data_IF_512673323266
#
_entry.id   IF_512673323266
#
_cell.length_a   1.000
_cell.length_b   1.000
_cell.length_c   1.000
_cell.angle_alpha   90.00
_cell.angle_beta   90.00
_cell.angle_gamma   90.00
#
_symmetry.space_group_name_H-M   'P 1'
#
loop_
_entity.id
_entity.type
_entity.pdbx_description
1 polymer ?
#
# COMPACT_ATOMS: atom_id res chain seq x y z
N UNK A 1 10.24 -6.98 -14.99
CA UNK A 1 11.14 -7.88 -13.98
C UNK A 1 10.60 -8.10 -12.77
N UNK A 2 10.45 -9.78 -12.23
CA UNK A 2 9.83 -10.31 -12.06
C UNK A 2 9.11 -9.60 -10.60
N UNK A 3 7.72 -9.72 -10.44
CA UNK A 3 7.05 -9.18 -8.97
C UNK A 3 7.48 -9.93 -7.69
N UNK A 4 8.36 -9.35 -6.90
CA UNK A 4 9.02 -10.08 -5.44
C UNK A 4 7.69 -10.80 -5.08
N UNK A 5 7.97 -12.11 -4.34
CA UNK A 5 6.98 -12.58 -3.84
C UNK A 5 6.69 -11.53 -2.75
N UNK A 6 5.01 -11.58 -2.62
CA UNK A 6 4.52 -10.43 -1.22
C UNK A 6 4.35 -11.18 0.41
N UNK A 7 5.05 -10.07 0.85
CA UNK A 7 5.08 -10.20 1.87
C UNK A 7 4.03 -9.88 2.98
N UNK A 8 4.00 -11.16 3.76
CA UNK A 8 2.47 -10.94 4.79
C UNK A 8 3.06 -10.04 6.23
N UNK A 9 2.05 -9.43 6.40
CA UNK A 9 2.28 -8.52 7.97
C UNK A 9 2.40 -9.60 9.08
N UNK A 10 3.20 -9.28 10.41
CA UNK A 10 2.88 -9.63 11.12
C UNK A 10 1.99 -9.38 12.05
N UNK A 11 1.00 -10.36 12.85
CA UNK A 11 -0.35 -9.95 13.20
C UNK A 11 -1.43 -9.22 12.45
N UNK A 12 -1.49 -10.05 11.34
CA UNK A 12 -2.33 -9.52 10.49
C UNK A 12 -3.95 -8.94 10.64
N UNK A 13 -4.29 -10.02 11.50
CA UNK A 13 -5.80 -9.58 12.32
C UNK A 13 -5.43 -8.27 13.00
N UNK A 14 -4.64 -8.04 14.01
CA UNK A 14 -4.57 -6.71 14.68
C UNK A 14 -4.54 -5.83 13.80
N UNK A 15 -3.45 -5.75 12.82
CA UNK A 15 -3.69 -4.90 11.71
C UNK A 15 -5.00 -4.32 10.79
N UNK A 16 -5.50 -5.72 10.64
CA UNK A 16 -6.86 -5.14 9.76
C UNK A 16 -7.93 -4.93 11.18
N UNK A 17 -7.61 -4.99 11.98
CA UNK A 17 -8.76 -4.34 13.12
C UNK A 17 -8.08 -2.63 13.14
N UNK A 18 -7.05 -2.35 13.51
CA UNK A 18 -6.35 -1.34 13.68
C UNK A 18 -6.76 -0.49 12.21
N UNK A 19 -6.87 -0.55 11.23
CA UNK A 19 -7.27 0.04 9.85
C UNK A 19 -8.77 -0.01 9.90
N UNK A 20 -9.76 -0.76 10.16
CA UNK A 20 -10.99 -0.52 10.38
C UNK A 20 -11.48 0.19 11.29
N UNK A 21 -10.79 -0.05 12.70
CA UNK A 21 -10.72 1.42 13.58
C UNK A 21 -10.70 2.48 13.68
N UNK A 22 -9.90 2.75 12.55
CA UNK A 22 -8.98 4.18 12.25
C UNK A 22 -10.49 5.11 11.62
N UNK A 23 -10.51 6.35 11.51
CA UNK A 23 -11.30 7.24 11.36
C UNK A 23 -10.66 7.82 9.89
N UNK A 24 -11.82 8.20 9.48
CA UNK A 24 -11.18 9.05 7.87
C UNK A 24 -10.89 10.60 8.08
N UNK A 25 -9.93 10.44 8.95
CA UNK A 25 -9.15 11.53 9.21
C UNK A 25 -7.64 11.94 9.03
N UNK A 26 -7.00 12.79 9.22
CA UNK A 26 -5.51 13.35 8.80
C UNK A 26 -4.73 12.30 10.11
N UNK A 27 -4.99 12.47 11.29
CA UNK A 27 -4.68 11.25 12.53
C UNK A 27 -5.30 9.66 11.65
N UNK A 28 -6.78 9.44 12.05
CA UNK A 28 -6.53 8.00 11.64
C UNK A 28 -5.45 7.52 10.40
N UNK A 29 -5.10 8.40 9.66
CA UNK A 29 -4.33 7.93 8.20
C UNK A 29 -2.83 7.94 8.87
N UNK A 30 -2.65 8.19 9.66
CA UNK A 30 -1.21 8.30 10.18
C UNK A 30 -1.28 6.87 11.05
N UNK A 31 -2.28 6.68 11.66
CA UNK A 31 -2.38 5.32 12.23
C UNK A 31 -2.18 4.49 11.75
N UNK A 32 -3.07 4.19 10.02
CA UNK A 32 -2.88 3.35 9.27
C UNK A 32 -1.48 3.40 8.66
N UNK A 33 -0.96 3.91 8.45
CA UNK A 33 0.56 4.06 8.14
C UNK A 33 1.30 3.43 8.98
N UNK A 34 1.57 4.26 9.92
CA UNK A 34 2.40 3.47 11.55
C UNK A 34 1.93 1.92 11.32
N UNK A 35 0.52 2.01 11.65
CA UNK A 35 0.56 0.05 11.90
C UNK A 35 0.74 -0.79 10.58
N UNK A 36 0.56 -0.31 9.59
CA UNK A 36 1.60 -1.28 8.48
C UNK A 36 3.14 -0.73 8.41
N UNK A 37 3.61 0.06 8.66
CA UNK A 37 5.16 -0.18 8.82
C UNK A 37 5.63 -1.36 9.89
N UNK A 38 4.65 -0.58 10.99
CA UNK A 38 5.40 -1.84 12.65
C UNK A 38 4.88 -3.19 11.79
N UNK A 39 3.78 -3.82 11.46
CA UNK A 39 3.51 -4.84 10.97
C UNK A 39 3.92 -5.65 9.84
N UNK A 40 5.05 -4.61 8.79
CA UNK A 40 5.91 -5.21 7.88
C UNK A 40 7.03 -4.86 8.36
N UNK A 41 7.40 -4.72 9.49
CA UNK A 41 8.61 -4.18 9.87
C UNK A 41 9.68 -3.01 9.15
N UNK A 42 8.87 -1.73 8.66
CA UNK A 42 9.75 -0.86 7.95
C UNK A 42 9.51 0.33 8.96
N UNK A 43 10.51 1.23 8.40
CA UNK A 43 10.89 2.39 8.96
C UNK A 43 10.78 3.49 7.94
N UNK A 44 10.81 3.66 6.54
CA UNK A 44 10.75 4.52 6.01
C UNK A 44 9.46 5.68 5.92
N UNK A 45 9.47 6.77 5.05
CA UNK A 45 8.14 7.07 4.37
C UNK A 45 7.54 7.16 4.18
N UNK A 46 6.50 7.12 4.66
CA UNK A 46 4.79 6.41 4.31
C UNK A 46 3.99 7.07 3.89
N UNK A 47 3.03 7.15 2.57
CA UNK A 47 2.00 7.80 1.82
C UNK A 47 0.85 6.93 2.27
N UNK A 48 -0.29 7.35 2.02
CA UNK A 48 -1.46 7.23 1.88
C UNK A 48 -2.15 7.57 0.85
N UNK A 49 -2.40 6.39 0.10
CA UNK A 49 -3.13 7.31 -1.36
C UNK A 49 -4.59 5.87 -1.98
N UNK A 50 -5.64 6.64 -2.35
CA UNK A 50 -6.65 5.90 -2.47
C UNK A 50 -7.79 6.45 -2.99
N UNK A 51 -8.35 5.80 -4.19
CA UNK A 51 -9.76 6.43 -4.92
C UNK A 51 -10.83 5.78 -5.08
N UNK A 52 -12.13 6.62 -5.46
CA UNK A 52 -13.43 6.25 -4.90
C UNK A 52 -13.55 5.38 -6.20
N UNK A 53 -14.81 5.10 -6.53
CA UNK A 53 -16.08 4.60 -7.25
C UNK A 53 -15.67 5.22 -8.78
N UNK A 54 -15.73 4.77 -9.89
CA UNK A 54 -15.30 5.29 -11.62
C UNK A 54 -13.89 6.11 -11.64
N UNK A 55 -12.84 6.12 -10.20
CA UNK A 55 -11.84 6.63 -9.96
C UNK A 55 -10.56 6.05 -10.69
N UNK A 56 -9.67 5.98 -11.64
CA UNK A 56 -8.55 5.26 -11.76
C UNK A 56 -7.30 6.28 -11.64
N UNK A 57 -6.11 6.26 -10.90
CA UNK A 57 -5.46 7.34 -10.67
C UNK A 57 -3.59 7.09 -10.65
N UNK A 58 -2.70 7.61 -11.82
CA UNK A 58 -1.66 6.82 -11.94
C UNK A 58 -1.05 7.96 -10.25
N UNK A 59 -0.24 7.26 -9.53
CA UNK A 59 0.27 7.35 -8.85
C UNK A 59 2.09 7.56 -8.89
N UNK A 60 2.77 8.19 -8.80
CA UNK A 60 4.42 8.27 -8.92
C UNK A 60 5.00 8.21 -7.40
N UNK A 61 5.75 7.08 -7.86
CA UNK A 61 6.87 6.61 -6.84
C UNK A 61 7.97 7.08 -6.32
N UNK A 62 8.38 7.63 -5.81
CA UNK A 62 9.26 8.69 -5.31
C UNK A 62 10.61 8.18 -5.44
N UNK A 63 11.03 6.62 -4.80
CA UNK A 63 12.21 6.14 -4.50
C UNK A 63 12.26 4.90 -5.19
N UNK A 64 13.05 4.68 -5.78
CA UNK A 64 13.51 3.34 -6.95
C UNK A 64 12.86 2.19 -5.55
N UNK A 65 13.09 2.01 -5.03
CA UNK A 65 12.45 1.02 -4.16
C UNK A 65 11.38 1.58 -3.30
N UNK A 66 9.86 0.73 -2.98
CA UNK A 66 9.27 0.68 -2.01
C UNK A 66 8.21 -0.58 -2.18
N UNK A 67 7.79 -0.09 -0.87
CA UNK A 67 6.65 -1.15 -0.24
C UNK A 67 5.23 -1.07 -0.83
N UNK A 68 4.50 -1.53 -1.44
CA UNK A 68 2.98 -1.05 -1.58
C UNK A 68 2.23 -1.97 -0.61
N UNK A 69 1.90 -1.53 0.26
CA UNK A 69 0.80 -2.47 1.28
C UNK A 69 -1.02 -1.95 0.29
N UNK A 70 -1.42 -3.40 0.05
CA UNK A 70 -2.92 -2.84 -0.42
C UNK A 70 -4.07 -3.31 0.40
N UNK A 71 -4.71 -2.17 1.21
CA UNK A 71 -5.85 -2.13 2.11
C UNK A 71 -6.64 -3.19 1.53
N UNK A 72 -7.15 -2.70 0.04
CA UNK A 72 -8.30 -2.91 -0.74
C UNK A 72 -8.72 -2.66 -2.02
N UNK A 73 -9.01 -3.65 -3.05
CA UNK A 73 -9.20 -2.92 -4.07
C UNK A 73 -7.76 -3.48 -5.26
N UNK A 74 -7.53 -2.96 -6.44
CA UNK A 74 -6.33 -3.14 -6.60
C UNK A 74 -5.56 -2.48 -7.67
N UNK A 75 -3.73 -2.68 -7.68
CA UNK A 75 -3.43 -1.60 -8.51
C UNK A 75 -2.85 -2.24 -9.83
N UNK A 76 -2.15 -2.02 -10.34
CA UNK A 76 -1.70 -2.24 -11.62
C UNK A 76 0.40 -1.78 -11.90
N UNK A 77 1.00 -2.66 -12.21
CA UNK A 77 2.25 -2.42 -12.12
C UNK A 77 3.06 -2.76 -13.57
N UNK A 78 3.05 -2.20 -14.76
CA UNK A 78 3.94 -2.79 -15.94
C UNK A 78 2.69 -3.75 -16.12
N UNK A 79 1.39 -3.78 -16.41
CA UNK A 79 -0.07 -4.33 -16.66
C UNK A 79 0.12 -5.54 -16.12
N UNK A 80 0.64 -5.49 -15.27
CA UNK A 80 0.71 -7.04 -13.79
C UNK A 80 -0.21 -6.33 -13.00
N UNK A 81 -1.71 -7.03 -12.96
CA UNK A 81 -2.65 -6.39 -12.03
C UNK A 81 -2.03 -7.03 -10.67
N UNK A 82 -2.56 -6.62 -9.88
CA UNK A 82 -2.14 -6.80 -8.18
C UNK A 82 -3.56 -6.81 -7.19
N UNK A 83 -4.11 -7.78 -6.65
CA UNK A 83 -5.53 -7.78 -5.93
C UNK A 83 -4.92 -8.26 -5.03
N UNK A 84 -4.41 -8.32 -4.43
CA UNK A 84 -4.17 -9.26 -2.57
C UNK A 84 -4.03 -8.65 -1.71
N UNK A 85 -5.55 -8.66 -1.59
CA UNK A 85 -5.81 -7.59 0.31
C UNK A 85 -5.04 -7.83 1.22
N UNK A 86 -4.21 -7.28 1.74
CA UNK A 86 -3.37 -7.58 3.36
C UNK A 86 -2.40 -7.76 3.35
N UNK A 87 -1.84 -7.36 1.76
CA UNK A 87 -0.13 -7.92 1.94
C UNK A 87 1.19 -6.60 1.27
N UNK A 88 2.15 -6.66 1.45
CA UNK A 88 2.75 -6.35 1.11
C UNK A 88 3.61 -6.77 -0.02
N UNK A 89 4.03 -5.34 -1.21
CA UNK A 89 4.51 -5.97 -2.67
C UNK A 89 5.13 -4.76 -2.54
N UNK A 90 6.40 -5.65 -3.10
CA UNK A 90 7.77 -5.07 -3.05
C UNK A 90 7.79 -4.63 -4.76
N UNK A 91 8.04 -3.58 -4.48
CA UNK A 91 8.30 -2.00 -6.32
C UNK A 91 9.57 -2.19 -6.14
N UNK A 92 10.45 -2.29 -6.92
CA UNK A 92 11.48 -2.04 -7.43
C UNK A 92 11.89 -1.30 -8.97
N UNK A 93 12.26 -0.30 -9.34
CA UNK A 93 12.63 0.26 -10.28
C UNK A 93 11.54 0.46 -11.51
N UNK A 94 10.28 1.12 -10.44
CA UNK A 94 9.04 1.43 -10.74
C UNK A 94 9.07 3.24 -11.02
N UNK A 95 8.73 3.93 -11.93
CA UNK A 95 8.01 5.46 -11.58
C UNK A 95 6.77 5.80 -11.17
N UNK A 96 6.12 4.68 -11.50
CA UNK A 96 4.64 4.42 -11.09
C UNK A 96 4.26 3.55 -10.80
N UNK A 97 3.02 3.38 -9.99
CA UNK A 97 1.58 2.49 -10.42
C UNK A 97 -0.25 3.32 -10.57
N UNK A 98 -0.49 2.20 -11.45
CA UNK A 98 -2.12 2.29 -11.24
C UNK A 98 -2.77 1.91 -10.32
N UNK A 99 -3.47 3.15 -9.70
CA UNK A 99 -4.39 2.70 -8.75
C UNK A 99 -5.91 2.17 -9.68
N UNK A 100 -6.69 1.31 -9.30
CA UNK A 100 -7.73 1.20 -10.23
C UNK A 100 -8.92 1.34 -9.18
N UNK A 101 -10.04 1.12 -8.99
CA UNK A 101 -11.00 1.80 -8.69
C UNK A 101 -11.21 1.65 -7.44
N UNK A 102 -11.78 1.92 -6.26
CA UNK A 102 -12.19 1.39 -4.97
C UNK A 102 -10.79 0.89 -4.31
N UNK A 103 -9.79 1.48 -4.60
CA UNK A 103 -8.80 1.46 -3.82
C UNK A 103 -7.83 1.84 -2.83
N UNK A 104 -7.47 1.32 -1.87
CA UNK A 104 -6.44 2.54 -1.07
C UNK A 104 -5.52 1.37 -0.84
N UNK A 105 -4.56 1.94 -0.62
CA UNK A 105 -2.65 1.59 -0.26
C UNK A 105 -2.04 2.24 0.45
N UNK A 106 -1.20 1.60 1.10
CA UNK A 106 -0.19 2.45 1.91
C UNK A 106 1.83 2.18 1.25
N UNK A 107 2.00 3.00 0.22
CA UNK A 107 3.27 2.80 -0.09
C UNK A 107 3.99 3.55 0.97
N UNK A 108 5.67 2.98 1.13
CA UNK A 108 6.33 2.77 2.01
C UNK A 108 7.76 3.04 1.06
N UNK A 109 8.30 3.82 0.89
CA UNK A 109 9.63 3.71 0.96
C UNK A 109 10.85 2.69 1.61
N UNK A 110 11.47 1.92 0.79
CA UNK A 110 12.57 1.03 1.52
C UNK A 110 14.02 0.95 0.76
N UNK A 111 14.44 2.18 2.12
CA UNK A 111 16.00 2.64 1.58
C UNK A 111 17.05 1.04 1.92
#
# INVERSE_FOLDING_TARGET
MPVKSPVKPKDKDVLRSKILAAEPSDEGLRVIMAAVKYHLDLTGYATYEQTIEDDTREVGLKYPKCMVFLIRGAFEIRGTLIQQDGLGHPVEDEDSLQLLENTAVVIISTI
#
